data_IF_694468738890
#
_entry.id   IF_694468738890
#
_cell.length_a   1.000
_cell.length_b   1.000
_cell.length_c   1.000
_cell.angle_alpha   90.00
_cell.angle_beta   90.00
_cell.angle_gamma   90.00
#
_symmetry.space_group_name_H-M   'P 1'
#
loop_
_entity.id
_entity.type
_entity.pdbx_description
1 polymer ?
#
# COMPACT_ATOMS: atom_id res chain seq x y z
N UNK A 1 2.26 25.20 10.11
CA UNK A 1 2.37 26.69 9.78
C UNK A 1 2.31 26.89 7.84
N UNK A 2 2.41 26.02 6.68
CA UNK A 2 2.84 25.69 5.56
C UNK A 2 1.23 26.00 5.12
N UNK A 3 0.43 25.00 5.74
CA UNK A 3 -0.92 25.49 5.77
C UNK A 3 -1.85 26.09 5.75
N UNK A 4 -1.18 27.25 6.59
CA UNK A 4 -2.02 28.51 7.05
C UNK A 4 -1.50 29.93 6.52
N UNK A 5 0.16 29.69 6.31
CA UNK A 5 0.73 30.94 5.87
C UNK A 5 1.48 30.73 4.54
N UNK A 6 1.75 30.23 3.92
CA UNK A 6 2.20 29.73 2.46
C UNK A 6 0.80 30.41 1.09
N UNK A 7 1.11 30.68 0.68
CA UNK A 7 0.44 31.72 -0.59
C UNK A 7 -0.60 30.51 -1.40
N UNK A 8 0.18 29.38 -1.54
CA UNK A 8 -0.02 27.92 -2.15
C UNK A 8 0.18 26.80 -1.07
N UNK A 9 -0.52 26.88 -0.34
CA UNK A 9 -0.97 25.68 1.04
C UNK A 9 -0.36 24.64 -0.01
N UNK A 10 0.44 23.06 0.47
CA UNK A 10 0.60 21.80 0.33
C UNK A 10 -0.91 21.44 0.60
N UNK A 11 -1.44 20.51 -1.01
CA UNK A 11 -2.01 19.91 -1.00
C UNK A 11 -1.75 17.92 -0.47
N UNK A 12 -0.31 17.86 -0.80
CA UNK A 12 0.17 16.40 -0.78
C UNK A 12 1.24 16.45 0.32
N UNK A 13 1.78 16.26 1.32
CA UNK A 13 3.00 16.03 1.95
C UNK A 13 3.31 14.57 2.09
N UNK A 14 4.90 14.38 1.88
CA UNK A 14 5.50 12.84 1.58
C UNK A 14 6.85 13.20 2.94
N UNK A 15 6.36 12.30 3.55
CA UNK A 15 7.36 11.68 4.92
C UNK A 15 8.04 10.94 4.43
N UNK A 16 9.52 11.27 4.84
CA UNK A 16 10.73 10.48 4.30
C UNK A 16 11.61 9.75 5.30
N UNK A 17 11.36 8.53 5.91
CA UNK A 17 12.12 8.27 7.17
C UNK A 17 11.15 7.50 7.95
N UNK A 18 11.47 6.57 8.09
CA UNK A 18 10.83 5.41 9.43
C UNK A 18 10.53 5.85 10.61
N UNK A 19 9.64 5.32 11.35
CA UNK A 19 9.03 5.79 12.93
C UNK A 19 10.31 5.82 13.86
N UNK A 20 11.08 4.91 13.44
CA UNK A 20 12.68 5.16 14.46
C UNK A 20 13.73 4.85 13.62
N UNK A 21 14.74 5.00 14.58
CA UNK A 21 16.09 5.12 13.91
C UNK A 21 16.94 6.08 13.99
N UNK A 22 18.42 6.16 12.84
CA UNK A 22 18.54 7.29 12.66
C UNK A 22 18.07 8.54 11.41
N UNK A 23 17.14 8.50 10.63
CA UNK A 23 16.65 8.90 10.29
C UNK A 23 14.51 8.68 10.61
N UNK A 24 14.62 9.26 11.96
CA UNK A 24 13.32 8.89 12.48
C UNK A 24 12.09 10.13 11.86
N UNK A 25 11.17 10.66 11.07
CA UNK A 25 10.41 10.95 11.52
C UNK A 25 9.25 10.95 12.68
N UNK A 26 9.08 11.47 13.30
CA UNK A 26 7.94 10.95 14.88
C UNK A 26 6.75 10.74 13.91
N UNK A 27 5.46 9.84 14.89
CA UNK A 27 4.60 8.99 14.40
C UNK A 27 3.62 9.67 15.96
N UNK A 28 2.62 9.80 15.65
CA UNK A 28 1.34 9.14 16.69
C UNK A 28 1.19 7.67 16.86
N UNK A 29 0.57 7.58 18.52
CA UNK A 29 0.63 6.48 18.74
C UNK A 29 -0.67 6.48 19.21
N UNK A 30 -1.76 5.69 19.26
CA UNK A 30 -2.97 5.78 18.91
C UNK A 30 -3.60 4.59 20.05
N UNK A 31 -4.37 4.30 20.76
CA UNK A 31 -4.77 3.49 21.56
C UNK A 31 -6.53 3.08 20.95
N UNK A 32 -6.79 2.65 19.67
CA UNK A 32 -7.74 1.43 19.71
C UNK A 32 -7.95 0.91 19.52
N UNK A 33 -8.78 0.36 20.60
CA UNK A 33 -8.93 -0.82 21.87
C UNK A 33 -9.37 -2.25 21.10
N UNK A 34 -8.67 -2.40 20.57
CA UNK A 34 -9.00 -3.45 19.76
C UNK A 34 -7.66 -4.59 19.07
N UNK A 35 -6.72 -3.80 19.82
CA UNK A 35 -5.36 -5.43 19.76
C UNK A 35 -5.75 -6.00 21.17
N UNK A 36 -5.74 -7.43 21.18
CA UNK A 36 -5.99 -7.58 22.67
C UNK A 36 -4.62 -7.28 23.70
N UNK A 37 -3.17 -7.07 22.79
CA UNK A 37 -2.39 -6.88 23.95
C UNK A 37 -2.08 -5.63 24.47
N UNK A 38 -2.88 -4.33 24.51
CA UNK A 38 -3.10 -2.92 24.81
C UNK A 38 -1.94 -2.16 24.06
N UNK A 39 -1.21 -2.71 23.19
CA UNK A 39 -0.26 -1.63 22.25
C UNK A 39 -0.86 -0.46 21.68
N UNK A 40 -0.21 0.53 21.56
CA UNK A 40 -0.69 1.48 20.83
C UNK A 40 -0.21 1.31 19.37
N UNK A 41 -1.07 1.33 18.35
CA UNK A 41 -0.83 1.60 16.93
C UNK A 41 0.12 2.73 17.14
N UNK A 42 0.54 2.41 15.95
CA UNK A 42 1.34 3.93 14.99
C UNK A 42 0.51 4.44 13.98
N UNK A 43 0.07 5.90 14.15
CA UNK A 43 -0.40 6.39 12.62
C UNK A 43 0.14 8.22 12.47
N UNK A 44 -0.43 8.23 11.24
CA UNK A 44 0.28 9.77 10.95
C UNK A 44 -1.22 10.02 10.55
N UNK A 45 -1.82 10.12 10.66
CA UNK A 45 -3.47 10.95 10.54
C UNK A 45 -3.48 12.08 11.22
N UNK A 46 -2.90 12.58 12.47
CA UNK A 46 -3.00 13.78 12.90
C UNK A 46 -1.97 14.65 12.11
N UNK A 47 -1.28 14.19 11.46
CA UNK A 47 -0.41 15.03 10.29
C UNK A 47 -1.23 15.62 9.44
N UNK A 48 -2.51 15.10 9.28
CA UNK A 48 -3.40 15.74 8.21
C UNK A 48 -4.61 16.61 8.63
N UNK A 49 -4.52 16.23 9.91
CA UNK A 49 -5.60 17.04 10.34
C UNK A 49 -4.98 18.37 10.95
N UNK A 50 -5.24 19.70 10.16
CA UNK A 50 -4.70 21.18 10.74
C UNK A 50 -5.85 21.91 10.96
N UNK A 51 -6.83 21.66 10.48
CA UNK A 51 -8.38 22.76 10.83
C UNK A 51 -9.27 21.63 11.64
N UNK A 52 -10.18 22.50 12.22
CA UNK A 52 -11.23 21.76 12.93
C UNK A 52 -11.00 20.34 14.01
N UNK A 53 -11.85 20.34 14.70
CA UNK A 53 -11.60 19.30 15.90
C UNK A 53 -12.58 18.09 14.99
N UNK A 54 -12.20 17.21 13.96
CA UNK A 54 -12.91 16.50 13.22
C UNK A 54 -11.93 15.70 12.68
N UNK A 55 -12.23 14.61 12.24
CA UNK A 55 -11.77 13.72 11.58
C UNK A 55 -10.92 13.84 9.37
N UNK A 56 -11.51 15.21 9.66
CA UNK A 56 -11.31 15.25 7.80
C UNK A 56 -10.15 15.25 7.57
N UNK A 57 -9.45 15.14 6.52
CA UNK A 57 -8.03 15.11 6.54
C UNK A 57 -7.59 16.58 5.44
N UNK A 58 -6.87 17.72 5.82
CA UNK A 58 -6.61 18.84 4.97
C UNK A 58 -5.85 18.43 3.88
N UNK A 59 -4.61 17.88 4.62
CA UNK A 59 -3.69 17.30 3.34
C UNK A 59 -4.02 15.88 3.25
N UNK A 60 -3.27 15.48 1.71
CA UNK A 60 -2.65 13.72 1.48
C UNK A 60 -1.89 13.68 2.14
N UNK A 61 -1.72 12.38 2.81
CA UNK A 61 -0.15 12.53 3.58
C UNK A 61 0.24 11.10 2.79
N UNK A 62 1.69 10.86 3.26
CA UNK A 62 2.11 9.42 2.66
C UNK A 62 3.70 9.22 3.62
N UNK A 63 3.64 7.94 3.67
CA UNK A 63 5.37 8.07 4.12
C UNK A 63 6.01 7.09 3.43
N UNK A 64 7.65 6.97 3.39
CA UNK A 64 8.28 6.66 2.84
C UNK A 64 9.05 5.93 3.71
N UNK A 65 8.74 4.74 4.58
CA UNK A 65 9.91 4.23 5.52
C UNK A 65 10.90 3.24 5.17
N UNK A 66 11.77 4.36 5.50
CA UNK A 66 13.32 4.35 5.22
C UNK A 66 14.05 4.35 6.54
N UNK A 67 14.95 3.50 6.40
CA UNK A 67 16.39 3.79 7.50
C UNK A 67 17.58 4.08 7.16
N UNK A 68 17.56 4.35 5.93
CA UNK A 68 19.19 4.49 5.38
C UNK A 68 19.07 5.38 3.91
N UNK A 69 20.01 5.98 3.62
CA UNK A 69 20.29 6.39 1.98
C UNK A 69 20.48 5.21 1.28
N UNK A 70 20.78 4.21 1.81
CA UNK A 70 20.55 3.01 0.37
C UNK A 70 19.18 2.64 -0.10
N UNK A 71 18.36 2.57 1.17
CA UNK A 71 16.86 2.32 0.77
C UNK A 71 16.07 3.50 0.35
N UNK A 72 16.21 4.83 0.60
CA UNK A 72 15.99 5.98 -0.11
C UNK A 72 16.24 5.67 -1.60
N UNK A 73 17.27 5.62 -1.72
CA UNK A 73 17.96 5.44 -3.46
C UNK A 73 17.57 4.36 -3.92
N UNK A 74 17.15 3.32 -3.21
CA UNK A 74 16.66 2.10 -3.84
C UNK A 74 14.93 2.64 -4.78
N UNK A 75 14.17 3.21 -3.56
CA UNK A 75 13.34 3.48 -3.57
C UNK A 75 12.89 4.76 -4.85
N UNK A 76 13.88 5.69 -5.13
CA UNK A 76 13.69 6.78 -5.85
C UNK A 76 14.03 6.02 -7.12
N UNK A 77 15.18 4.98 -7.15
CA UNK A 77 15.44 4.62 -8.22
C UNK A 77 14.24 3.40 -8.91
N UNK A 78 13.83 3.05 -8.26
CA UNK A 78 12.47 2.28 -8.81
C UNK A 78 11.36 3.20 -9.47
N UNK A 79 10.90 4.24 -8.26
CA UNK A 79 9.97 5.13 -8.86
C UNK A 79 10.43 5.79 -10.27
N UNK A 80 11.79 6.50 -10.82
CA UNK A 80 11.94 7.44 -11.38
C UNK A 80 11.92 6.35 -12.68
N UNK A 81 12.66 5.11 -12.13
CA UNK A 81 12.56 4.06 -13.40
C UNK A 81 11.04 3.68 -14.40
N UNK A 82 9.97 3.60 -13.09
CA UNK A 82 8.67 3.14 -13.91
C UNK A 82 7.80 4.93 -14.57
N UNK A 83 8.41 5.44 -14.02
CA UNK A 83 7.46 6.67 -13.83
C UNK A 83 8.10 7.28 -15.57
N UNK A 84 9.54 6.94 -16.13
CA UNK A 84 10.55 7.05 -17.01
C UNK A 84 9.83 5.72 -18.23
N UNK A 85 9.47 5.13 -17.50
CA UNK A 85 8.99 3.82 -18.15
C UNK A 85 10.32 3.08 -19.06
N UNK A 86 11.30 2.61 -18.59
CA UNK A 86 12.18 2.63 -18.78
C UNK A 86 12.75 1.08 -18.94
N UNK A 87 11.46 0.27 -18.48
CA UNK A 87 11.37 -1.14 -18.62
C UNK A 87 10.70 -1.09 -19.57
N UNK A 88 9.61 -0.47 -20.21
CA UNK A 88 9.07 -0.92 -21.88
C UNK A 88 10.31 -1.34 -22.79
N UNK A 89 11.24 -1.01 -22.67
CA UNK A 89 11.97 -1.55 -23.83
C UNK A 89 12.93 -2.48 -23.38
N UNK A 90 13.32 -3.41 -22.26
CA UNK A 90 14.06 -4.03 -22.00
C UNK A 90 13.66 -5.81 -21.28
N UNK A 91 12.53 -5.76 -21.26
CA UNK A 91 11.58 -7.07 -20.85
C UNK A 91 10.13 -6.69 -21.40
N UNK A 92 9.75 -7.58 -21.98
CA UNK A 92 7.81 -7.29 -22.04
C UNK A 92 7.38 -7.28 -21.76
N UNK A 93 6.30 -6.31 -22.69
CA UNK A 93 5.44 -5.50 -21.52
C UNK A 93 4.11 -5.91 -21.51
N UNK A 94 4.01 -7.10 -21.26
CA UNK A 94 2.93 -8.40 -20.74
C UNK A 94 2.49 -7.88 -19.58
N UNK A 95 3.20 -7.49 -18.41
CA UNK A 95 3.12 -7.16 -16.74
C UNK A 95 2.27 -5.79 -16.73
N UNK A 96 1.98 -5.32 -17.76
CA UNK A 96 0.87 -3.78 -18.12
C UNK A 96 -0.51 -4.34 -17.97
N UNK A 97 -0.59 -5.55 -18.50
CA UNK A 97 -1.76 -6.09 -18.38
C UNK A 97 -2.23 -7.40 -17.74
N UNK A 98 -1.27 -7.55 -16.55
CA UNK A 98 -1.31 -8.37 -15.44
C UNK A 98 -2.11 -7.89 -14.65
N UNK A 99 -2.89 -8.83 -13.51
CA UNK A 99 -2.96 -8.30 -12.49
C UNK A 99 -3.17 -9.74 -11.36
N UNK A 100 -2.89 -9.24 -9.96
CA UNK A 100 -3.17 -10.67 -8.84
C UNK A 100 -4.33 -9.92 -8.03
N UNK A 101 -5.36 -10.86 -7.84
CA UNK A 101 -6.46 -10.59 -7.01
C UNK A 101 -6.63 -11.57 -5.96
N UNK A 102 -6.37 -11.26 -4.66
CA UNK A 102 -6.29 -12.37 -3.65
C UNK A 102 -7.48 -11.75 -2.13
N UNK A 103 -8.00 -13.11 -2.06
CA UNK A 103 -9.32 -12.13 -1.10
C UNK A 103 -9.04 -13.65 -0.05
N UNK A 104 -9.22 -13.37 1.23
CA UNK A 104 -9.27 -14.47 1.96
C UNK A 104 -10.65 -14.42 2.46
N UNK A 105 -11.68 -15.81 2.55
CA UNK A 105 -12.82 -16.06 2.38
C UNK A 105 -12.63 -16.41 4.33
N UNK A 106 -11.88 -17.08 5.19
CA UNK A 106 -11.21 -17.52 5.98
C UNK A 106 -11.85 -16.54 7.46
N UNK A 107 -10.69 -15.50 6.93
CA UNK A 107 -11.04 -14.58 8.38
C UNK A 107 -11.75 -13.49 8.08
N UNK A 108 -12.00 -12.94 6.82
CA UNK A 108 -12.75 -11.79 6.84
C UNK A 108 -14.04 -11.70 5.88
N UNK A 109 -14.70 -13.42 5.41
CA UNK A 109 -15.79 -13.36 4.84
C UNK A 109 -15.76 -13.24 3.34
N UNK A 110 -16.80 -13.65 2.72
CA UNK A 110 -16.87 -13.87 1.27
C UNK A 110 -16.75 -12.95 0.81
N UNK A 111 -17.34 -11.60 1.39
CA UNK A 111 -17.06 -9.91 0.86
C UNK A 111 -15.66 -10.02 0.30
N UNK A 112 -14.63 -10.31 0.52
CA UNK A 112 -13.14 -10.40 0.29
C UNK A 112 -13.08 -10.87 -1.59
N UNK A 113 -14.23 -12.28 -1.81
CA UNK A 113 -13.60 -12.68 -2.54
C UNK A 113 -14.82 -11.94 -3.78
N UNK A 114 -16.06 -11.35 -3.97
CA UNK A 114 -16.95 -10.94 -4.35
C UNK A 114 -16.39 -9.58 -4.85
N UNK A 115 -15.50 -8.93 -4.10
CA UNK A 115 -14.90 -7.91 -4.95
C UNK A 115 -13.95 -7.96 -5.29
N UNK A 116 -13.10 -9.06 -5.31
CA UNK A 116 -11.97 -9.16 -6.18
C UNK A 116 -12.93 -9.62 -7.37
N UNK A 117 -14.09 -10.59 -7.19
CA UNK A 117 -14.27 -10.72 -8.46
C UNK A 117 -14.94 -9.71 -9.15
N UNK A 118 -15.32 -8.32 -8.75
CA UNK A 118 -16.05 -6.89 -9.38
C UNK A 118 -14.78 -6.72 -9.83
N UNK A 119 -13.72 -6.29 -9.24
CA UNK A 119 -12.38 -5.77 -9.85
C UNK A 119 -11.98 -6.39 -11.03
N UNK A 120 -11.77 -7.75 -11.06
CA UNK A 120 -11.51 -8.91 -11.95
C UNK A 120 -12.47 -8.68 -13.55
N UNK A 121 -13.67 -8.08 -13.56
CA UNK A 121 -14.62 -7.51 -14.33
C UNK A 121 -14.32 -6.34 -14.86
N UNK A 122 -13.91 -5.44 -13.73
CA UNK A 122 -13.77 -4.36 -14.21
C UNK A 122 -12.77 -4.26 -14.88
N UNK A 123 -11.14 -4.86 -14.75
CA UNK A 123 -9.81 -5.14 -15.47
C UNK A 123 -9.81 -5.79 -16.82
N UNK A 124 -10.48 -6.73 -16.73
CA UNK A 124 -11.03 -7.61 -17.99
C UNK A 124 -11.54 -6.26 -19.11
N UNK A 125 -12.56 -6.25 -18.53
CA UNK A 125 -13.38 -4.61 -19.76
C UNK A 125 -12.00 -3.76 -20.10
N UNK A 126 -10.95 -3.03 -18.98
CA UNK A 126 -10.24 -2.08 -19.49
C UNK A 126 -8.85 -3.12 -20.14
N UNK A 127 -9.31 -4.16 -20.77
CA UNK A 127 -8.03 -4.83 -21.59
C UNK A 127 -6.54 -5.48 -20.64
N UNK A 128 -7.38 -5.56 -19.48
CA UNK A 128 -6.30 -6.59 -18.59
C UNK A 128 -6.62 -8.25 -18.84
N UNK A 129 -5.42 -9.16 -19.89
CA UNK A 129 -5.41 -10.20 -20.11
C UNK A 129 -5.03 -11.58 -19.18
N UNK A 130 -4.27 -10.36 -18.35
CA UNK A 130 -3.47 -11.80 -17.56
C UNK A 130 -4.05 -11.52 -15.85
N UNK A 131 -5.43 -11.92 -15.10
CA UNK A 131 -5.52 -12.05 -14.32
C UNK A 131 -5.74 -12.89 -13.71
N UNK A 132 -4.91 -13.14 -12.48
CA UNK A 132 -4.93 -14.26 -11.49
C UNK A 132 -5.25 -13.86 -9.96
N UNK A 133 -6.40 -15.53 -9.46
CA UNK A 133 -6.74 -15.43 -8.92
C UNK A 133 -6.58 -16.51 -7.53
N UNK A 134 -6.50 -15.69 -6.17
CA UNK A 134 -6.40 -16.74 -5.23
C UNK A 134 -7.19 -16.64 -3.98
N UNK A 135 -7.75 -17.57 -3.38
CA UNK A 135 -8.92 -17.66 -2.48
C UNK A 135 -9.03 -18.77 -1.81
N UNK A 136 -8.05 -19.63 -1.57
CA UNK A 136 -7.91 -20.55 -1.13
C UNK A 136 -6.80 -21.21 0.26
N UNK A 137 -5.59 -20.06 0.01
CA UNK A 137 -5.00 -20.11 1.01
C UNK A 137 -3.49 -19.89 0.46
N UNK A 138 -2.17 -19.73 0.85
CA UNK A 138 -0.76 -19.64 0.42
C UNK A 138 -0.88 -18.64 -0.48
N UNK A 139 -1.47 -17.21 0.34
CA UNK A 139 -0.98 -16.09 -0.02
C UNK A 139 0.11 -15.46 -0.72
N UNK A 140 1.01 -15.61 0.16
CA UNK A 140 1.89 -14.98 0.44
C UNK A 140 3.56 -15.66 -0.75
N UNK A 141 3.10 -16.96 -1.06
CA UNK A 141 3.32 -17.35 -2.27
C UNK A 141 2.84 -17.36 -3.28
N UNK A 142 1.64 -17.55 -3.12
CA UNK A 142 0.85 -16.59 -4.63
C UNK A 142 1.67 -15.25 -5.15
N UNK A 143 1.57 -14.24 -3.72
CA UNK A 143 2.16 -12.86 -4.31
C UNK A 143 3.66 -12.81 -4.74
N UNK A 144 4.10 -13.58 -4.15
CA UNK A 144 5.50 -13.61 -3.98
C UNK A 144 5.76 -14.18 -5.99
N UNK A 145 5.28 -15.68 -6.50
CA UNK A 145 5.14 -15.97 -7.63
C UNK A 145 4.54 -14.94 -8.74
N UNK A 146 3.16 -14.01 -8.82
CA UNK A 146 3.14 -12.84 -9.54
C UNK A 146 4.01 -12.00 -9.42
N UNK A 147 4.23 -11.55 -8.43
CA UNK A 147 5.52 -10.73 -8.36
C UNK A 147 6.49 -10.34 -9.25
N UNK A 148 6.92 -12.05 -8.75
CA UNK A 148 7.98 -12.21 -9.84
C UNK A 148 8.10 -12.63 -11.43
N UNK A 149 6.91 -12.88 -11.47
CA UNK A 149 6.37 -12.72 -13.16
C UNK A 149 5.96 -11.71 -13.75
N UNK A 150 5.90 -10.55 -13.19
CA UNK A 150 5.31 -9.47 -13.05
C UNK A 150 4.13 -8.72 -13.63
N UNK A 151 3.17 -8.07 -11.97
CA UNK A 151 2.39 -7.50 -12.47
C UNK A 151 1.67 -6.14 -12.30
N UNK A 152 1.06 -5.20 -12.91
CA UNK A 152 0.43 -4.05 -13.04
C UNK A 152 -0.12 -3.45 -11.67
N UNK A 153 -0.75 -4.54 -11.28
CA UNK A 153 -1.85 -4.47 -10.35
C UNK A 153 -2.03 -5.77 -9.42
N UNK A 154 -2.07 -5.31 -8.19
CA UNK A 154 -2.22 -6.40 -6.99
C UNK A 154 -3.33 -5.70 -5.74
N UNK A 155 -3.73 -6.89 -5.79
CA UNK A 155 -5.20 -6.39 -4.53
C UNK A 155 -5.15 -7.20 -3.95
N UNK A 156 -4.83 -7.50 -2.63
CA UNK A 156 -5.28 -8.19 -1.28
C UNK A 156 -6.79 -7.66 -0.92
N UNK A 157 -7.48 -8.73 -0.34
CA UNK A 157 -8.56 -8.16 0.96
C UNK A 157 -8.60 -9.41 2.06
N UNK A 158 -8.41 -9.00 3.15
CA UNK A 158 -8.55 -9.85 3.85
C UNK A 158 -7.37 -9.49 5.21
N UNK A 159 -7.71 -10.21 6.25
CA UNK A 159 -6.83 -9.56 7.28
C UNK A 159 -5.25 -9.95 7.23
N UNK A 160 -4.52 -8.81 7.71
CA UNK A 160 -3.41 -8.34 7.85
C UNK A 160 -2.81 -7.95 9.20
N UNK A 161 -1.86 -9.34 9.59
CA UNK A 161 -1.27 -9.05 11.12
C UNK A 161 -0.12 -8.44 10.88
N UNK A 162 0.58 -8.23 12.22
CA UNK A 162 2.38 -7.57 12.42
C UNK A 162 3.36 -9.01 11.70
N UNK A 163 2.87 -9.94 11.47
CA UNK A 163 3.90 -11.49 11.39
C UNK A 163 3.33 -11.36 9.32
N UNK A 164 2.35 -10.91 9.05
CA UNK A 164 1.89 -11.02 7.39
C UNK A 164 0.52 -11.11 7.06
N UNK A 165 0.28 -11.74 5.94
CA UNK A 165 -1.29 -11.97 6.33
C UNK A 165 -1.73 -12.86 6.98
N UNK A 166 -3.11 -13.31 7.17
CA UNK A 166 -3.40 -14.06 7.98
C UNK A 166 -2.93 -15.55 8.15
N UNK A 167 -3.12 -15.92 9.14
CA UNK A 167 -2.78 -17.22 9.14
C UNK A 167 -3.35 -18.73 9.03
N UNK A 168 -3.52 -19.07 7.40
CA UNK A 168 -3.96 -19.98 6.52
C UNK A 168 -2.74 -20.27 5.95
N UNK A 169 -1.49 -19.22 5.49
CA UNK A 169 -0.32 -19.59 5.25
C UNK A 169 0.53 -21.16 5.35
#
# INVERSE_FOLDING_TARGET
DAYYNWENPPEYVAFVGDVGGSYSVPTFYEGWGHNSYGNLCEGDLQYSQLDGDDFIPEVIIGRISVRSSNEIGVVVAKTIAYEKATYINSTGTSWYEGAALIGDPYSSGNSTVHTNQYIENILDNHGFENIETEYSGGFDTFMENELEDGVLYMNYRGYLGVSGFDGND
#
